data_IF_059965790809
#
_entry.id   IF_059965790809
#
_cell.length_a   1.000
_cell.length_b   1.000
_cell.length_c   1.000
_cell.angle_alpha   90.00
_cell.angle_beta   90.00
_cell.angle_gamma   90.00
#
_symmetry.space_group_name_H-M   'P 1'
#
loop_
_entity.id
_entity.type
_entity.pdbx_description
1 polymer ?
#
# COMPACT_ATOMS: atom_id res chain seq x y z
N UNK A 1 3.66 5.85 -57.86
CA UNK A 1 4.12 4.62 -57.56
C UNK A 1 3.79 5.20 -55.82
N UNK A 2 3.19 4.91 -55.03
CA UNK A 2 3.77 5.21 -53.32
C UNK A 2 3.53 3.34 -53.10
N UNK A 3 4.16 3.67 -52.60
CA UNK A 3 4.42 1.78 -51.49
C UNK A 3 4.13 2.05 -49.95
N UNK A 4 2.96 1.40 -49.76
CA UNK A 4 2.26 1.66 -48.72
C UNK A 4 2.66 0.11 -48.11
N UNK A 5 3.64 0.72 -46.64
CA UNK A 5 4.64 -0.52 -45.62
C UNK A 5 3.18 -0.47 -44.71
N UNK A 6 2.71 -2.09 -44.82
CA UNK A 6 1.35 -2.20 -43.70
C UNK A 6 2.26 -2.89 -42.64
N UNK A 7 2.65 -2.22 -41.81
CA UNK A 7 3.76 -2.44 -40.36
C UNK A 7 2.41 -3.42 -39.75
N UNK A 8 2.23 -4.87 -39.94
CA UNK A 8 2.05 -5.78 -38.96
C UNK A 8 2.06 -5.42 -37.83
N UNK A 9 1.21 -5.37 -37.05
CA UNK A 9 1.37 -5.12 -35.28
C UNK A 9 0.81 -6.66 -35.34
N UNK A 10 2.11 -7.97 -34.90
CA UNK A 10 2.04 -9.01 -34.31
C UNK A 10 1.52 -8.97 -32.99
N UNK A 11 -0.01 -9.13 -32.82
CA UNK A 11 -0.51 -9.30 -31.36
C UNK A 11 -0.23 -10.34 -30.98
N UNK A 12 0.75 -10.09 -29.24
CA UNK A 12 1.55 -11.09 -28.79
C UNK A 12 -0.01 -11.36 -28.16
N UNK A 13 -0.09 -13.01 -28.20
CA UNK A 13 -1.43 -13.68 -27.46
C UNK A 13 -1.05 -13.69 -25.44
N UNK A 14 -1.90 -12.55 -24.88
CA UNK A 14 -1.82 -12.42 -23.81
C UNK A 14 -2.79 -13.95 -22.88
N UNK A 15 -1.27 -14.65 -22.49
CA UNK A 15 -1.84 -15.95 -22.16
C UNK A 15 -2.64 -15.32 -20.70
N UNK A 16 -3.66 -15.45 -21.04
CA UNK A 16 -4.11 -15.33 -19.44
C UNK A 16 -3.72 -16.29 -18.06
N UNK A 17 -2.95 -16.17 -17.06
CA UNK A 17 -2.71 -16.79 -16.27
C UNK A 17 -3.78 -17.15 -15.16
N UNK A 18 -4.36 -18.07 -15.25
CA UNK A 18 -5.35 -18.06 -14.34
C UNK A 18 -4.87 -18.57 -12.91
N UNK A 19 -3.38 -19.14 -13.15
CA UNK A 19 -2.83 -18.95 -11.63
C UNK A 19 -1.49 -18.55 -11.94
N UNK A 20 -0.92 -18.05 -10.49
CA UNK A 20 0.43 -17.45 -10.55
C UNK A 20 1.03 -18.04 -10.92
N UNK A 21 1.81 -17.88 -11.82
CA UNK A 21 3.04 -18.42 -12.64
C UNK A 21 3.84 -18.63 -12.12
N UNK A 22 4.27 -19.81 -11.39
CA UNK A 22 6.05 -19.98 -10.93
C UNK A 22 7.12 -18.74 -10.62
N UNK A 23 7.46 -18.86 -9.72
CA UNK A 23 8.62 -17.57 -9.17
C UNK A 23 9.71 -17.97 -10.42
N UNK A 24 10.50 -16.94 -11.17
CA UNK A 24 11.67 -17.44 -12.26
C UNK A 24 12.95 -17.45 -11.37
N UNK A 25 13.71 -18.22 -11.57
CA UNK A 25 15.02 -18.15 -11.31
C UNK A 25 15.77 -17.19 -11.04
N UNK A 26 15.71 -16.95 -9.25
CA UNK A 26 16.50 -16.13 -9.32
C UNK A 26 15.74 -14.39 -8.89
N UNK A 27 14.40 -14.83 -9.22
CA UNK A 27 13.65 -14.06 -8.79
C UNK A 27 13.51 -13.54 -7.42
N UNK A 28 12.91 -12.60 -6.74
CA UNK A 28 12.52 -12.38 -5.59
C UNK A 28 10.88 -11.78 -5.30
N UNK A 29 10.42 -11.88 -4.36
CA UNK A 29 9.04 -11.01 -4.30
C UNK A 29 9.34 -10.09 -2.96
N UNK A 30 8.88 -8.86 -3.21
CA UNK A 30 7.85 -7.68 -2.20
C UNK A 30 6.56 -8.09 -2.29
N UNK A 31 6.03 -8.03 -1.45
CA UNK A 31 4.54 -8.83 -0.85
C UNK A 31 4.06 -7.44 -0.45
N UNK A 32 2.58 -7.00 -1.00
CA UNK A 32 1.93 -6.21 -0.39
C UNK A 32 0.79 -6.27 0.06
N UNK A 33 -0.20 -6.09 1.62
CA UNK A 33 -1.02 -6.65 2.05
C UNK A 33 -1.94 -5.13 1.68
N UNK A 34 -2.67 -5.32 0.53
CA UNK A 34 -3.65 -3.95 0.71
C UNK A 34 -4.69 -3.81 1.57
N UNK A 35 -5.75 -2.15 2.00
CA UNK A 35 -6.56 -2.46 2.90
C UNK A 35 -7.25 -3.51 3.50
N UNK A 36 -7.41 -3.79 4.93
CA UNK A 36 -7.91 -5.11 5.05
C UNK A 36 -9.67 -4.73 5.74
N UNK A 37 -9.85 -3.57 5.91
CA UNK A 37 -11.13 -2.78 6.69
C UNK A 37 -12.35 -4.54 5.94
N UNK A 38 -13.23 -4.52 6.88
CA UNK A 38 -14.24 -5.97 6.57
C UNK A 38 -13.94 -6.71 7.75
N UNK A 39 -14.44 -6.45 8.66
CA UNK A 39 -14.06 -7.33 10.04
C UNK A 39 -15.91 -8.04 10.00
N UNK A 40 -16.11 -9.20 10.53
CA UNK A 40 -17.37 -9.64 11.19
C UNK A 40 -17.58 -10.20 12.37
N UNK A 41 -18.48 -10.55 13.08
CA UNK A 41 -18.00 -10.65 14.49
C UNK A 41 -18.41 -9.36 15.31
N UNK A 42 -18.20 -10.03 16.36
CA UNK A 42 -18.29 -8.58 17.30
C UNK A 42 -16.58 -7.36 17.03
N UNK A 43 -17.67 -6.34 17.40
CA UNK A 43 -16.77 -5.06 16.79
C UNK A 43 -16.72 -5.00 15.56
N UNK A 44 -17.62 -5.44 14.62
CA UNK A 44 -18.17 -4.93 13.11
C UNK A 44 -18.69 -4.02 13.06
N UNK A 45 -19.18 -3.20 12.13
CA UNK A 45 -20.01 -2.64 12.18
C UNK A 45 -20.97 -2.46 11.40
N UNK A 46 -22.33 -2.48 11.31
CA UNK A 46 -23.31 -2.36 10.54
C UNK A 46 -23.71 -1.01 10.44
N UNK A 47 -23.42 -0.56 9.25
CA UNK A 47 -24.04 0.87 8.95
C UNK A 47 -25.49 0.50 8.44
N UNK A 48 -26.74 1.37 8.62
CA UNK A 48 -27.95 1.03 8.56
C UNK A 48 -28.17 0.68 7.13
N UNK A 49 -27.64 1.77 6.27
CA UNK A 49 -27.40 1.09 4.94
C UNK A 49 -27.25 0.85 4.22
N UNK A 50 -26.72 -0.22 4.33
CA UNK A 50 -25.50 -1.84 3.87
C UNK A 50 -26.61 -2.70 4.03
N UNK A 51 -27.34 -3.02 2.28
CA UNK A 51 -28.20 -4.03 1.98
C UNK A 51 -27.79 -5.83 2.62
N UNK A 52 -26.59 -5.33 2.93
CA UNK A 52 -25.66 -6.36 2.88
C UNK A 52 -25.62 -7.05 4.91
N UNK A 53 -26.40 -7.88 5.23
CA UNK A 53 -26.05 -8.12 6.71
C UNK A 53 -25.17 -8.82 7.18
N UNK A 54 -23.90 -7.86 7.57
CA UNK A 54 -22.59 -7.93 8.20
C UNK A 54 -22.89 -8.53 9.44
N UNK A 55 -22.45 -10.29 9.71
CA UNK A 55 -22.48 -10.91 11.05
C UNK A 55 -21.83 -9.89 11.94
N UNK A 56 -22.71 -9.36 12.85
CA UNK A 56 -21.69 -8.91 14.41
C UNK A 56 -21.93 -9.94 15.28
N UNK A 57 -22.43 -11.23 15.51
CA UNK A 57 -22.10 -12.41 16.65
C UNK A 57 -21.59 -13.07 15.95
N UNK A 58 -20.78 -13.92 17.63
CA UNK A 58 -19.09 -14.37 17.20
C UNK A 58 -18.55 -13.69 17.56
N UNK A 59 -17.12 -14.20 17.57
CA UNK A 59 -15.64 -13.50 17.52
C UNK A 59 -15.17 -12.89 16.83
N UNK A 60 -14.68 -11.90 16.95
CA UNK A 60 -13.74 -10.84 15.68
C UNK A 60 -13.18 -11.44 14.80
N UNK A 61 -13.27 -11.49 13.19
CA UNK A 61 -12.60 -12.13 12.30
C UNK A 61 -12.75 -11.54 11.38
N UNK A 62 -11.39 -11.36 10.20
CA UNK A 62 -11.43 -11.49 9.10
C UNK A 62 -10.84 -12.44 8.09
N UNK A 63 -11.43 -13.27 7.80
CA UNK A 63 -11.04 -14.50 7.06
C UNK A 63 -10.32 -14.12 5.21
N UNK A 64 -10.28 -12.43 5.02
CA UNK A 64 -9.52 -12.10 4.21
C UNK A 64 -8.23 -12.02 4.08
N UNK A 65 -8.24 -11.91 5.13
CA UNK A 65 -6.70 -10.79 6.24
C UNK A 65 -6.23 -12.15 6.79
N UNK A 66 -6.46 -12.90 7.18
CA UNK A 66 -6.01 -14.36 7.75
C UNK A 66 -5.41 -14.83 6.66
N UNK A 67 -6.24 -15.16 5.45
CA UNK A 67 -5.72 -16.02 4.40
C UNK A 67 -4.87 -15.24 3.48
N UNK A 68 -4.50 -13.91 3.66
CA UNK A 68 -3.61 -13.34 3.01
C UNK A 68 -1.86 -13.60 4.19
N UNK A 69 -2.28 -13.21 5.42
CA UNK A 69 -1.00 -13.40 6.23
C UNK A 69 -1.29 -14.86 6.27
N UNK A 70 -1.43 -15.79 6.55
CA UNK A 70 -1.26 -17.52 6.18
C UNK A 70 -0.48 -17.60 4.78
N UNK A 71 -0.95 -17.16 3.79
CA UNK A 71 -0.30 -17.38 2.47
C UNK A 71 1.19 -16.80 2.45
N UNK A 72 1.14 -15.83 2.68
CA UNK A 72 2.43 -15.34 2.69
C UNK A 72 3.63 -15.64 3.81
N UNK A 73 3.08 -16.18 5.08
CA UNK A 73 3.75 -17.35 6.41
C UNK A 73 4.39 -18.54 5.24
N UNK A 74 3.31 -19.00 4.76
CA UNK A 74 3.38 -20.13 4.08
C UNK A 74 4.00 -20.30 2.82
N UNK A 75 4.54 -19.01 2.02
CA UNK A 75 5.25 -19.16 0.98
C UNK A 75 6.67 -18.43 1.11
N UNK A 76 6.85 -18.25 2.00
CA UNK A 76 8.32 -17.18 2.36
C UNK A 76 9.41 -17.40 1.28
N UNK A 77 9.64 -18.95 1.64
CA UNK A 77 10.60 -19.36 0.69
C UNK A 77 10.70 -20.25 -0.36
N UNK A 78 9.40 -20.60 -0.67
CA UNK A 78 8.96 -21.14 -2.22
C UNK A 78 9.01 -19.68 -2.95
N UNK A 79 8.21 -18.42 -3.01
CA UNK A 79 7.92 -17.04 -3.42
C UNK A 79 9.47 -16.09 -3.03
N UNK A 80 10.32 -16.32 -2.24
CA UNK A 80 11.29 -15.59 -1.59
C UNK A 80 10.74 -14.66 -1.31
N UNK A 81 9.86 -14.60 -0.50
CA UNK A 81 9.65 -13.16 -0.06
C UNK A 81 10.43 -12.58 0.90
N UNK A 82 10.96 -11.29 0.31
CA UNK A 82 12.26 -11.00 1.19
C UNK A 82 11.70 -9.55 2.42
N UNK A 83 9.95 -8.87 1.82
CA UNK A 83 9.40 -8.09 2.46
C UNK A 83 8.08 -7.73 2.20
N UNK A 84 7.27 -7.21 3.65
CA UNK A 84 6.23 -7.38 3.36
C UNK A 84 5.75 -5.91 3.92
N UNK A 85 4.77 -4.97 2.93
CA UNK A 85 4.50 -4.11 3.21
C UNK A 85 2.62 -4.12 3.45
N UNK A 86 1.75 -3.20 4.69
CA UNK A 86 0.66 -3.11 4.64
C UNK A 86 0.13 -1.43 4.37
N UNK A 87 -0.68 -0.79 3.21
CA UNK A 87 -0.51 -0.04 2.60
C UNK A 87 -2.02 0.86 3.87
N UNK A 88 -2.16 0.34 5.22
CA UNK A 88 -2.74 0.99 5.91
C UNK A 88 -4.60 0.47 5.64
N UNK A 89 -5.62 1.73 6.70
CA UNK A 89 -6.92 0.85 7.01
C UNK A 89 -6.92 -0.87 7.38
N UNK A 90 -5.88 -0.56 8.51
CA UNK A 90 -5.53 -1.97 8.97
C UNK A 90 -7.07 -2.20 9.25
N UNK A 91 -8.23 -1.48 10.29
CA UNK A 91 -9.35 -1.48 11.04
C UNK A 91 -10.10 -0.86 9.78
N UNK A 92 -11.38 -1.07 10.15
CA UNK A 92 -12.68 -0.96 10.18
C UNK A 92 -12.91 0.34 10.84
N UNK A 93 -13.64 -0.17 12.04
CA UNK A 93 -13.51 0.85 13.16
C UNK A 93 -12.52 0.72 14.38
N UNK A 94 -11.91 1.72 14.87
CA UNK A 94 -10.99 1.89 16.11
C UNK A 94 -11.57 1.49 17.59
N UNK A 95 -12.02 0.20 17.38
CA UNK A 95 -12.68 -0.43 18.49
C UNK A 95 -11.21 -1.74 18.97
N UNK A 96 -11.08 -1.96 20.04
CA UNK A 96 -10.33 -2.99 20.84
C UNK A 96 -10.37 -4.18 19.47
N UNK A 97 -11.37 -4.64 19.59
CA UNK A 97 -11.99 -5.71 18.99
C UNK A 97 -11.07 -6.29 17.65
N UNK A 98 -10.98 -5.08 16.61
CA UNK A 98 -10.64 -5.35 15.51
C UNK A 98 -8.70 -5.07 15.81
N UNK A 99 -8.27 -4.02 16.04
CA UNK A 99 -7.44 -4.34 16.58
C UNK A 99 -6.50 -4.94 17.17
N UNK A 100 -7.26 -5.75 18.44
CA UNK A 100 -6.37 -6.68 18.91
C UNK A 100 -6.32 -7.87 17.75
N UNK A 101 -7.45 -8.20 16.90
CA UNK A 101 -7.38 -9.23 15.80
C UNK A 101 -6.09 -9.21 15.07
N UNK A 102 -6.04 -8.00 14.21
CA UNK A 102 -5.00 -7.31 13.39
C UNK A 102 -3.60 -7.57 13.96
N UNK A 103 -3.84 -7.12 15.22
CA UNK A 103 -2.35 -6.98 15.71
C UNK A 103 -1.92 -9.15 15.89
N UNK A 104 -2.52 -9.40 16.53
CA UNK A 104 -2.39 -10.94 16.87
C UNK A 104 -1.98 -11.63 15.33
N UNK A 105 -2.53 -11.05 14.20
CA UNK A 105 -2.53 -11.88 13.39
C UNK A 105 -1.18 -11.32 12.36
N UNK A 106 -1.03 -10.07 12.53
CA UNK A 106 0.17 -9.32 12.10
C UNK A 106 1.74 -10.08 12.91
N UNK A 107 1.76 -10.22 14.18
CA UNK A 107 2.33 -11.75 14.85
C UNK A 107 2.85 -12.61 14.24
N UNK A 108 2.00 -13.09 13.02
CA UNK A 108 2.91 -14.24 12.68
C UNK A 108 3.65 -13.77 11.36
N UNK A 109 4.21 -12.67 11.01
CA UNK A 109 4.91 -12.52 10.42
C UNK A 109 6.36 -11.97 11.15
N UNK A 110 6.24 -11.68 12.80
CA UNK A 110 7.27 -11.30 13.73
C UNK A 110 8.25 -12.65 13.91
N UNK A 111 9.42 -11.85 13.12
CA UNK A 111 10.84 -13.07 13.23
C UNK A 111 11.04 -13.73 11.92
N UNK A 112 9.66 -13.65 11.25
CA UNK A 112 10.06 -14.80 9.96
C UNK A 112 10.64 -14.12 8.65
N UNK A 113 9.68 -12.33 8.51
CA UNK A 113 10.24 -11.63 7.47
C UNK A 113 10.07 -10.31 7.93
N UNK A 114 10.85 -9.12 7.44
CA UNK A 114 10.87 -8.10 7.83
C UNK A 114 9.84 -7.39 7.30
N UNK A 115 9.16 -6.34 7.64
CA UNK A 115 7.85 -5.85 7.54
C UNK A 115 7.52 -4.41 8.02
N UNK A 116 6.55 -3.45 7.07
CA UNK A 116 5.85 -2.04 7.88
C UNK A 116 4.34 -1.89 7.45
N UNK A 117 4.04 -0.97 7.71
CA UNK A 117 2.74 -0.40 8.53
C UNK A 117 2.64 0.55 8.00
N UNK A 118 1.98 1.21 7.28
CA UNK A 118 1.30 2.51 6.55
C UNK A 118 0.27 2.86 7.57
N UNK A 119 -0.25 3.60 8.45
CA UNK A 119 -1.41 4.06 8.87
C UNK A 119 -2.43 4.59 7.68
N UNK A 120 -3.58 4.12 7.67
CA UNK A 120 -4.80 4.38 7.07
C UNK A 120 -5.38 5.99 7.40
N UNK A 121 -6.47 5.83 6.71
CA UNK A 121 -7.44 7.25 7.47
C UNK A 121 -8.61 6.34 8.47
N UNK A 122 -8.51 4.93 8.66
CA UNK A 122 -9.55 4.62 9.36
C UNK A 122 -8.79 4.37 10.80
N UNK A 123 -6.98 4.44 10.59
CA UNK A 123 -6.63 3.86 11.71
C UNK A 123 -6.16 5.18 12.36
N UNK A 124 -6.01 6.10 11.85
CA UNK A 124 -5.79 7.31 12.75
C UNK A 124 -7.26 8.31 12.43
N UNK A 125 -7.24 8.74 13.20
CA UNK A 125 -8.36 10.03 13.59
C UNK A 125 -8.44 11.29 12.70
N UNK A 126 -9.53 11.09 11.92
CA UNK A 126 -10.10 12.45 10.94
C UNK A 126 -10.21 13.76 11.53
N UNK A 127 -9.07 14.45 10.23
CA UNK A 127 -8.32 16.16 11.07
C UNK A 127 -7.80 16.42 12.11
N UNK A 128 -7.53 14.93 13.03
CA UNK A 128 -6.15 15.26 14.18
C UNK A 128 -5.34 14.58 13.85
N UNK A 129 -5.50 13.58 12.65
CA UNK A 129 -4.08 12.82 13.02
C UNK A 129 -3.24 11.85 14.25
N UNK A 130 -4.15 11.56 14.93
CA UNK A 130 -4.10 10.70 16.28
C UNK A 130 -3.72 10.02 15.98
N UNK A 131 -2.81 8.82 16.20
CA UNK A 131 -2.71 7.93 15.76
C UNK A 131 -2.03 6.78 16.98
N UNK A 132 -2.80 7.18 18.66
CA UNK A 132 -2.64 6.88 19.21
C UNK A 132 -2.96 5.54 19.59
N UNK A 133 -3.89 4.76 18.91
CA UNK A 133 -4.29 3.52 19.04
C UNK A 133 -3.51 2.64 18.34
N UNK A 134 -2.99 2.92 16.71
CA UNK A 134 -2.18 2.55 16.39
C UNK A 134 -0.75 1.95 16.79
N UNK A 135 -0.47 3.47 17.36
CA UNK A 135 1.10 2.85 18.52
C UNK A 135 0.58 1.94 19.79
N UNK A 136 -0.38 1.99 19.91
CA UNK A 136 -0.68 0.86 21.01
C UNK A 136 -0.79 -0.46 20.73
N UNK A 137 -1.04 -0.70 19.57
CA UNK A 137 -1.05 -2.02 19.02
C UNK A 137 0.07 -2.49 18.04
N UNK A 138 0.82 -1.34 17.69
CA UNK A 138 1.75 -1.54 17.14
C UNK A 138 3.17 -0.44 17.02
N UNK A 139 3.56 -0.86 18.59
CA UNK A 139 4.35 0.26 19.30
C UNK A 139 5.57 -0.25 18.45
N UNK A 140 7.01 1.14 18.38
CA UNK A 140 8.14 1.28 18.73
C UNK A 140 8.67 -0.43 18.60
N UNK A 141 8.56 -0.68 20.13
CA UNK A 141 9.05 -1.62 20.50
C UNK A 141 8.60 -3.34 19.90
N UNK A 142 7.93 -3.35 19.04
CA UNK A 142 7.52 -4.55 18.37
C UNK A 142 8.58 -5.15 17.60
N UNK A 143 9.28 -3.34 17.18
CA UNK A 143 10.01 -3.98 15.81
C UNK A 143 11.51 -3.01 16.02
N UNK A 144 11.75 -2.42 16.80
CA UNK A 144 13.05 -1.99 17.15
C UNK A 144 14.15 -2.94 17.42
N UNK A 145 13.61 -4.20 18.10
CA UNK A 145 14.54 -5.39 18.41
C UNK A 145 14.80 -5.73 17.15
N UNK A 146 13.91 -6.00 16.12
CA UNK A 146 15.28 -6.54 15.14
C UNK A 146 15.76 -5.49 13.88
N UNK A 147 17.16 -6.16 13.71
CA UNK A 147 18.28 -5.67 12.90
C UNK A 147 17.93 -4.87 11.82
N UNK A 148 16.78 -4.99 11.04
CA UNK A 148 16.25 -4.71 9.83
C UNK A 148 15.17 -2.75 10.11
N UNK A 149 15.04 -3.19 11.05
CA UNK A 149 14.45 -1.61 11.76
C UNK A 149 15.05 -0.62 11.86
N UNK A 150 15.34 0.79 10.82
CA UNK A 150 15.88 1.46 11.15
C UNK A 150 15.58 3.05 11.58
N UNK A 151 14.69 2.78 12.61
CA UNK A 151 14.04 3.72 13.07
C UNK A 151 12.51 4.48 12.90
N UNK A 152 12.11 5.67 13.27
CA UNK A 152 10.99 6.36 13.40
C UNK A 152 10.98 7.57 13.17
N UNK A 153 9.66 8.01 12.60
CA UNK A 153 9.78 9.96 12.81
C UNK A 153 9.78 10.40 14.62
N UNK A 154 10.48 10.88 15.05
CA UNK A 154 10.67 10.98 16.46
C UNK A 154 9.86 12.39 16.84
N UNK A 155 8.93 12.24 17.31
CA UNK A 155 7.76 12.82 17.84
C UNK A 155 7.11 12.73 19.15
N UNK A 156 7.22 12.99 20.04
CA UNK A 156 6.71 12.56 21.40
C UNK A 156 4.90 12.81 21.20
N UNK A 157 4.34 12.10 22.41
CA UNK A 157 3.10 12.07 22.44
C UNK A 157 2.58 13.81 23.40
N UNK A 158 1.69 14.02 23.20
CA UNK A 158 1.37 15.71 23.27
C UNK A 158 1.30 15.39 25.03
N UNK A 159 0.67 16.56 25.71
CA UNK A 159 0.87 16.25 26.99
C UNK A 159 -0.40 15.68 27.87
N UNK A 160 -1.63 15.21 26.91
CA UNK A 160 -2.37 14.20 27.19
C UNK A 160 -1.81 12.46 26.84
N UNK A 161 -0.94 12.50 25.86
CA UNK A 161 -0.37 10.99 26.14
C UNK A 161 -0.64 10.97 24.55
N UNK A 162 -1.50 11.61 23.63
CA UNK A 162 -1.81 11.15 22.26
C UNK A 162 -0.84 11.41 21.33
N UNK A 163 -0.05 10.57 20.25
CA UNK A 163 0.60 10.55 19.43
C UNK A 163 0.07 11.18 17.98
N UNK A 164 0.66 12.17 17.45
CA UNK A 164 0.50 13.02 16.32
C UNK A 164 1.55 12.46 15.19
N UNK A 165 1.41 11.62 14.30
CA UNK A 165 2.47 11.77 13.74
C UNK A 165 3.64 10.66 14.37
N UNK A 166 3.54 10.41 15.35
CA UNK A 166 4.97 10.24 16.25
C UNK A 166 4.49 8.39 16.43
N UNK A 167 5.93 8.00 17.06
CA UNK A 167 5.85 6.78 17.79
C UNK A 167 6.23 6.12 16.42
N UNK A 168 5.41 4.73 16.08
CA UNK A 168 5.40 4.19 15.05
C UNK A 168 4.57 4.41 13.52
N UNK A 169 3.92 5.58 13.89
CA UNK A 169 3.46 5.80 12.53
C UNK A 169 3.90 6.25 11.30
N UNK A 170 5.16 6.38 11.27
CA UNK A 170 6.13 6.68 10.15
C UNK A 170 7.09 6.20 10.45
N UNK A 171 7.60 4.97 9.70
CA UNK A 171 9.05 4.14 10.13
C UNK A 171 10.13 3.99 9.13
N UNK A 172 11.04 3.41 9.12
CA UNK A 172 11.91 2.93 7.96
C UNK A 172 12.32 1.77 8.58
N UNK A 173 12.50 0.98 7.23
CA UNK A 173 13.26 -0.71 7.54
C UNK A 173 14.26 -0.87 6.63
N UNK A 174 14.84 -1.70 6.39
CA UNK A 174 15.84 -2.15 5.83
C UNK A 174 15.97 -3.70 5.11
N UNK A 175 16.20 -3.60 4.06
CA UNK A 175 16.15 -5.55 4.04
C UNK A 175 17.11 -5.60 2.98
N UNK A 176 17.57 -6.63 3.10
CA UNK A 176 18.40 -7.11 1.72
C UNK A 176 18.53 -8.48 1.34
N UNK A 177 18.25 -9.00 0.15
CA UNK A 177 18.41 -10.29 -0.80
C UNK A 177 19.38 -10.38 -1.85
N UNK A 178 19.77 -11.55 -2.28
CA UNK A 178 20.89 -11.17 -2.98
C UNK A 178 22.19 -10.47 -3.29
N UNK A 179 22.38 -9.88 -1.93
CA UNK A 179 23.42 -8.41 -2.44
C UNK A 179 22.71 -7.23 -3.12
N UNK A 180 21.14 -7.01 -3.22
CA UNK A 180 20.52 -6.32 -3.80
C UNK A 180 20.19 -5.57 -2.05
N UNK A 181 20.09 -3.93 -1.87
CA UNK A 181 19.75 -3.56 -0.88
C UNK A 181 18.95 -2.83 -0.68
N UNK A 182 17.65 -2.84 0.10
CA UNK A 182 16.56 -1.92 -0.11
C UNK A 182 16.55 -1.02 1.29
N UNK A 183 15.93 -0.12 0.90
CA UNK A 183 15.03 0.81 2.41
C UNK A 183 14.36 1.04 1.95
N UNK A 184 12.79 0.94 2.73
CA UNK A 184 11.33 0.75 2.51
C UNK A 184 11.00 1.85 3.53
N UNK A 185 10.28 3.11 3.60
CA UNK A 185 9.61 4.10 3.90
C UNK A 185 8.21 3.54 3.97
N UNK A 186 7.63 3.44 5.20
CA UNK A 186 6.55 3.58 5.85
C UNK A 186 5.55 4.82 5.89
N UNK A 187 5.22 5.67 5.31
CA UNK A 187 4.07 6.77 5.51
C UNK A 187 2.57 6.87 6.29
N UNK A 188 2.30 7.71 7.04
CA UNK A 188 1.03 7.57 7.77
C UNK A 188 -0.05 8.78 5.96
N UNK A 189 -1.25 8.12 6.28
CA UNK A 189 -2.10 8.59 4.84
C UNK A 189 -1.62 9.77 5.51
N UNK A 190 -1.81 10.92 4.35
CA UNK A 190 -1.45 12.34 3.91
C UNK A 190 -0.29 13.17 4.93
N UNK A 191 0.67 12.07 5.04
CA UNK A 191 1.72 12.39 5.60
C UNK A 191 2.27 13.92 5.54
N UNK A 192 2.47 14.75 7.20
CA UNK A 192 2.33 16.02 6.88
C UNK A 192 4.30 16.34 6.91
N UNK A 193 3.97 17.80 6.22
CA UNK A 193 5.53 18.38 5.88
C UNK A 193 6.73 18.04 6.27
N UNK A 194 6.84 18.07 7.64
CA UNK A 194 7.72 17.71 8.65
C UNK A 194 8.25 15.96 8.70
N UNK A 195 7.13 15.05 8.23
CA UNK A 195 7.68 13.76 8.38
C UNK A 195 7.96 13.54 6.73
N UNK A 196 7.25 14.44 5.62
CA UNK A 196 8.03 14.13 4.82
C UNK A 196 9.79 15.02 4.50
N UNK A 197 9.80 15.63 5.57
CA UNK A 197 11.54 16.07 5.73
C UNK A 197 12.33 15.13 6.56
N UNK A 198 11.39 14.37 7.24
CA UNK A 198 11.89 13.23 7.84
C UNK A 198 12.72 12.42 6.86
N UNK A 199 11.52 11.70 6.26
CA UNK A 199 11.56 10.64 4.79
C UNK A 199 12.71 11.13 3.64
N UNK A 200 12.85 12.28 3.70
CA UNK A 200 13.63 12.88 2.97
C UNK A 200 14.94 12.55 3.27
N UNK A 201 15.37 13.02 4.86
CA UNK A 201 16.58 13.21 5.19
C UNK A 201 16.58 10.96 5.30
N UNK A 202 15.86 10.68 5.61
CA UNK A 202 16.32 8.79 5.16
C UNK A 202 16.77 8.57 3.87
N UNK A 203 15.76 9.27 3.03
CA UNK A 203 16.34 8.54 1.43
C UNK A 203 17.77 8.41 1.19
N UNK A 204 17.96 10.09 1.60
CA UNK A 204 19.61 10.38 1.56
C UNK A 204 20.41 9.74 2.65
N UNK A 205 19.98 9.16 3.78
CA UNK A 205 20.57 8.65 4.54
C UNK A 205 20.87 7.35 3.59
N UNK A 206 20.15 6.94 2.84
CA UNK A 206 20.29 4.92 2.36
C UNK A 206 20.23 5.51 0.86
N UNK A 207 20.79 6.75 0.34
CA UNK A 207 20.66 6.53 -0.96
C UNK A 207 22.11 5.51 -1.91
N UNK A 208 22.59 4.64 -1.02
CA UNK A 208 22.74 3.56 -1.83
C UNK A 208 22.00 2.35 -1.66
N UNK A 209 20.67 2.20 -1.53
CA UNK A 209 19.89 1.52 -1.35
C UNK A 209 18.70 1.43 -2.53
N UNK A 210 18.45 0.89 -3.05
CA UNK A 210 16.71 1.07 -3.76
C UNK A 210 15.40 1.49 -2.50
N UNK A 211 14.76 2.59 -2.97
CA UNK A 211 14.22 2.63 -2.14
C UNK A 211 12.83 2.35 -2.40
N UNK A 212 11.67 1.55 -1.64
CA UNK A 212 10.32 2.10 -1.88
C UNK A 212 9.21 2.46 -0.81
N UNK A 213 8.65 3.26 -1.14
CA UNK A 213 7.45 4.14 -0.31
C UNK A 213 6.25 3.28 -0.04
N UNK A 214 5.72 3.06 1.22
CA UNK A 214 4.41 2.30 1.26
C UNK A 214 3.69 3.91 1.75
N UNK A 215 2.94 4.44 1.64
CA UNK A 215 2.00 5.05 2.36
C UNK A 215 0.46 5.19 1.92
N UNK A 216 -0.52 5.58 2.84
CA UNK A 216 -1.96 5.20 2.52
C UNK A 216 -2.65 6.03 1.42
N UNK A 217 -2.17 6.53 1.16
CA UNK A 217 -2.91 7.51 -0.16
C UNK A 217 -1.86 8.70 -1.09
N UNK A 218 -1.51 8.20 -2.48
CA UNK A 218 -0.96 8.66 -3.19
C UNK A 218 -1.29 8.82 -4.86
N UNK A 219 -1.63 8.04 -5.23
CA UNK A 219 -2.04 8.00 -6.66
C UNK A 219 -3.54 7.47 -6.92
N UNK A 220 -4.67 8.06 -7.53
CA UNK A 220 -5.90 7.49 -7.40
C UNK A 220 -6.46 7.61 -9.25
N UNK A 221 -7.26 6.88 -9.17
CA UNK A 221 -8.11 6.63 -10.71
C UNK A 221 -9.41 7.92 -11.09
N UNK A 222 -8.78 8.53 -12.10
CA UNK A 222 -9.87 9.55 -12.76
C UNK A 222 -10.61 9.33 -13.77
N UNK A 223 -11.74 9.10 -13.15
CA UNK A 223 -12.90 9.07 -13.99
C UNK A 223 -13.47 10.51 -14.05
N UNK A 224 -14.21 11.00 -15.50
CA UNK A 224 -15.32 12.16 -15.20
C UNK A 224 -16.35 12.11 -14.10
N UNK A 225 -16.93 11.05 -13.65
CA UNK A 225 -17.58 11.07 -12.58
C UNK A 225 -16.57 11.45 -11.22
N UNK A 226 -15.60 11.09 -11.11
CA UNK A 226 -14.76 11.77 -10.07
C UNK A 226 -14.29 12.91 -10.33
N UNK A 227 -14.16 13.89 -11.48
CA UNK A 227 -14.22 15.43 -11.54
C UNK A 227 -15.60 15.49 -11.45
N UNK A 228 -16.57 15.25 -11.63
CA UNK A 228 -17.56 16.10 -11.42
C UNK A 228 -17.89 15.91 -10.00
N UNK A 229 -17.65 14.99 -9.11
CA UNK A 229 -17.56 14.90 -7.69
C UNK A 229 -16.77 16.20 -7.18
N UNK A 230 -15.48 16.16 -7.81
CA UNK A 230 -14.47 17.16 -7.36
C UNK A 230 -15.08 18.48 -7.34
N UNK A 231 -15.87 18.41 -8.49
CA UNK A 231 -16.17 20.50 -8.39
C UNK A 231 -17.21 20.31 -7.91
N UNK A 232 -18.26 19.80 -7.51
CA UNK A 232 -19.09 19.16 -6.01
C UNK A 232 -18.68 19.50 -5.01
N UNK A 233 -17.78 19.19 -4.62
CA UNK A 233 -17.00 19.24 -3.09
C UNK A 233 -16.87 20.52 -2.65
N UNK A 234 -17.11 20.84 -1.66
CA UNK A 234 -17.30 22.18 -0.56
C UNK A 234 -15.92 22.68 -0.98
N UNK A 235 -14.63 21.92 -0.85
CA UNK A 235 -13.31 21.92 -0.73
C UNK A 235 -12.05 21.83 -1.79
N UNK A 236 -12.89 22.25 -2.97
CA UNK A 236 -12.98 21.57 -4.11
C UNK A 236 -11.35 21.65 -4.75
N UNK A 237 -10.63 22.95 -3.92
CA UNK A 237 -9.35 23.11 -4.24
C UNK A 237 -8.29 22.42 -3.60
N UNK A 238 -9.21 21.77 -2.28
CA UNK A 238 -7.99 20.91 -1.57
C UNK A 238 -8.55 19.65 -1.72
N UNK A 239 -9.13 19.10 -2.77
CA UNK A 239 -9.09 17.67 -3.56
C UNK A 239 -7.81 17.56 -5.05
N UNK A 240 -6.66 16.53 -4.26
CA UNK A 240 -5.76 16.58 -5.09
C UNK A 240 -5.97 15.72 -6.63
N UNK A 241 -5.71 16.29 -7.47
CA UNK A 241 -5.82 15.48 -8.57
C UNK A 241 -5.38 14.32 -8.89
N UNK A 242 -4.57 13.42 -8.27
CA UNK A 242 -4.20 12.47 -7.38
C UNK A 242 -4.55 11.41 -6.96
N UNK A 243 -5.81 12.19 -5.75
CA UNK A 243 -6.40 11.11 -5.08
C UNK A 243 -7.66 10.74 -5.42
N UNK A 244 -7.72 11.59 -6.66
CA UNK A 244 -9.26 10.91 -7.48
C UNK A 244 -10.13 11.31 -6.62
N UNK A 245 -11.01 10.84 -5.47
CA UNK A 245 -12.32 11.49 -4.59
C UNK A 245 -12.09 11.91 -2.84
N UNK A 246 -10.65 12.15 -2.63
CA UNK A 246 -10.13 12.06 -1.47
C UNK A 246 -9.83 13.09 -1.20
N UNK A 247 -10.17 13.76 -0.14
CA UNK A 247 -10.02 15.24 0.05
C UNK A 247 -8.56 14.87 1.47
N UNK A 248 -7.21 15.28 1.03
CA UNK A 248 -5.89 15.41 1.00
C UNK A 248 -5.65 15.62 2.74
N UNK A 249 -6.84 16.58 2.87
CA UNK A 249 -6.76 17.27 4.47
C UNK A 249 -7.00 16.14 5.09
N UNK A 250 -8.00 15.08 5.04
CA UNK A 250 -8.79 14.17 5.92
C UNK A 250 -8.35 14.00 6.69
N UNK A 251 -6.79 13.50 7.08
CA UNK A 251 -6.45 12.98 8.40
C UNK A 251 -5.78 13.91 9.26
N UNK A 252 -5.12 14.98 8.50
CA UNK A 252 -4.54 16.49 9.60
C UNK A 252 -5.10 17.22 9.34
N UNK A 253 -6.11 17.54 8.27
CA UNK A 253 -6.56 18.91 8.32
C UNK A 253 -5.54 19.96 7.28
N UNK A 254 -5.14 20.99 7.29
CA UNK A 254 -4.14 22.02 6.96
C UNK A 254 -2.69 21.46 7.12
N UNK A 255 -2.60 20.26 7.77
CA UNK A 255 -1.08 19.99 8.24
C UNK A 255 -0.59 19.00 7.16
N UNK A 256 -1.67 18.28 6.32
CA UNK A 256 -1.52 17.22 5.58
C UNK A 256 -1.17 17.83 4.14
N UNK A 257 -0.56 16.82 3.13
CA UNK A 257 0.22 17.15 1.99
C UNK A 257 -0.98 16.15 1.07
N UNK A 258 -0.78 16.81 0.03
CA UNK A 258 -1.08 15.99 -1.40
C UNK A 258 -0.24 14.85 -1.87
N UNK A 259 -0.21 14.08 -2.55
CA UNK A 259 0.11 13.13 -3.08
C UNK A 259 1.42 13.80 -3.91
N UNK A 260 0.74 14.62 -4.87
CA UNK A 260 1.37 15.72 -5.91
C UNK A 260 2.27 16.84 -5.16
N UNK A 261 1.85 17.11 -4.15
CA UNK A 261 2.80 17.99 -3.00
C UNK A 261 4.03 16.94 -2.70
N UNK A 262 3.87 15.71 -1.73
CA UNK A 262 4.34 15.04 -1.50
C UNK A 262 5.63 13.81 -2.88
N UNK A 263 5.11 14.28 -4.11
CA UNK A 263 6.15 14.26 -5.01
C UNK A 263 6.91 15.20 -5.52
N UNK A 264 6.75 16.58 -5.26
CA UNK A 264 7.28 17.23 -5.87
C UNK A 264 8.04 17.90 -4.55
N UNK A 265 7.97 17.84 -3.67
CA UNK A 265 8.82 18.40 -2.27
C UNK A 265 9.38 17.29 -1.74
N UNK A 266 9.48 16.02 -1.88
CA UNK A 266 10.37 15.12 -1.45
C UNK A 266 10.54 13.68 -2.35
N UNK A 267 9.54 13.23 -3.05
CA UNK A 267 9.80 11.58 -3.57
C UNK A 267 10.39 11.81 -5.14
N UNK A 268 10.42 13.12 -5.61
CA UNK A 268 11.09 13.10 -7.57
C UNK A 268 12.68 13.66 -6.69
N UNK A 269 12.87 13.96 -5.92
CA UNK A 269 14.19 14.37 -5.62
C UNK A 269 15.64 13.43 -5.35
N UNK A 270 15.25 12.10 -5.25
CA UNK A 270 15.97 10.62 -5.04
C UNK A 270 15.73 10.09 -5.74
N UNK A 271 17.20 9.84 -6.61
CA UNK A 271 17.44 9.00 -7.38
C UNK A 271 17.57 7.75 -7.10
N UNK A 272 17.04 6.75 -5.76
CA UNK A 272 17.22 6.06 -5.32
C UNK A 272 15.53 5.42 -5.35
N UNK A 273 14.93 6.37 -5.39
CA UNK A 273 13.74 5.80 -5.20
C UNK A 273 12.83 4.95 -6.54
N UNK A 274 12.37 3.75 -6.20
CA UNK A 274 12.03 3.16 -8.06
C UNK A 274 10.39 2.95 -7.62
N UNK A 275 9.91 2.84 -6.12
CA UNK A 275 8.24 2.35 -6.34
C UNK A 275 7.71 2.94 -5.27
N UNK A 276 6.98 3.69 -5.20
CA UNK A 276 5.51 4.25 -4.28
C UNK A 276 4.52 3.03 -4.82
N UNK A 277 3.70 2.35 -3.44
CA UNK A 277 2.21 1.50 -3.28
C UNK A 277 1.87 2.44 -2.83
N UNK A 278 0.19 2.49 -2.41
CA UNK A 278 -0.24 3.11 -2.02
C UNK A 278 -2.08 2.22 -2.11
N UNK A 279 -2.62 2.98 -1.18
CA UNK A 279 -4.28 2.02 -0.48
C UNK A 279 -4.64 3.17 -0.86
N UNK A 280 -5.99 3.42 -0.39
CA UNK A 280 -7.33 4.20 -0.35
C UNK A 280 -7.63 4.44 -1.56
N UNK A 281 -8.89 4.27 -1.98
CA UNK A 281 -9.09 5.09 -3.26
C UNK A 281 -11.13 3.96 -3.84
N UNK A 282 -11.48 3.48 -2.49
CA UNK A 282 -13.04 2.91 -2.76
C UNK A 282 -13.85 3.45 -3.32
N UNK A 283 -14.61 2.83 -4.34
CA UNK A 283 -14.82 1.42 -4.45
C UNK A 283 -13.62 0.71 -5.24
N UNK A 284 -12.86 0.14 -3.90
CA UNK A 284 -12.02 -1.42 -5.11
C UNK A 284 -11.34 -0.87 -6.43
N UNK A 285 -10.33 -0.59 -6.28
CA UNK A 285 -9.71 -0.06 -7.45
C UNK A 285 -8.06 -0.08 -7.13
N UNK A 286 -7.63 -0.07 -8.84
CA UNK A 286 -6.09 -0.65 -9.08
C UNK A 286 -5.50 0.53 -9.66
N UNK A 287 -4.86 1.13 -9.90
CA UNK A 287 -4.00 1.62 -10.58
C UNK A 287 -2.49 1.86 -10.59
N UNK A 288 -2.41 2.50 -11.75
CA UNK A 288 -0.59 2.68 -11.88
C UNK A 288 -0.43 3.89 -12.89
N UNK A 289 0.55 4.49 -12.57
CA UNK A 289 1.49 5.92 -12.96
C UNK A 289 3.25 5.47 -13.05
N UNK A 290 3.77 5.83 -14.30
CA UNK A 290 5.26 5.89 -13.62
C UNK A 290 5.66 7.62 -14.34
N UNK A 291 6.62 7.68 -13.29
CA UNK A 291 7.14 9.10 -13.74
C UNK A 291 8.89 9.21 -13.91
N UNK A 292 9.05 10.51 -13.70
CA UNK A 292 10.57 10.52 -13.79
C UNK A 292 11.29 11.82 -12.73
N UNK A 293 11.82 11.24 -11.50
CA UNK A 293 12.07 11.65 -10.70
C UNK A 293 13.12 12.98 -11.71
N UNK A 294 14.02 14.13 -11.02
CA UNK A 294 14.35 15.23 -11.20
C UNK A 294 16.10 14.74 -11.60
N UNK A 295 16.23 13.28 -10.84
CA UNK A 295 17.97 13.11 -11.25
C UNK A 295 17.82 11.73 -12.38
N UNK A 296 16.00 12.03 -12.97
CA UNK A 296 15.91 10.94 -14.44
C UNK A 296 15.72 9.58 -13.99
N UNK A 297 15.42 9.28 -12.88
CA UNK A 297 15.31 8.12 -12.61
C UNK A 297 13.66 7.64 -13.02
N UNK A 298 13.62 6.57 -12.86
CA UNK A 298 11.95 5.75 -13.37
C UNK A 298 11.50 5.35 -12.11
N UNK A 299 10.59 6.17 -11.28
CA UNK A 299 9.30 5.91 -10.54
C UNK A 299 8.27 5.38 -10.77
N UNK A 300 7.61 4.22 -10.25
CA UNK A 300 6.81 3.68 -10.44
C UNK A 300 5.53 3.71 -9.28
N UNK A 301 4.46 4.32 -9.68
CA UNK A 301 3.40 4.62 -8.36
C UNK A 301 2.55 3.65 -8.93
N UNK A 302 1.76 2.75 -7.67
CA UNK A 302 1.18 2.17 -8.04
C UNK A 302 -0.21 2.16 -6.51
N UNK A 303 -1.43 2.06 -7.22
CA UNK A 303 -2.47 1.88 -6.16
C UNK A 303 -2.91 0.67 -5.78
N UNK A 304 -3.60 0.17 -4.98
CA UNK A 304 -4.33 -1.66 -4.66
C UNK A 304 -5.05 -1.15 -3.55
N UNK A 305 -6.82 -1.25 -4.03
CA UNK A 305 -7.73 -0.88 -2.59
C UNK A 305 -8.62 -1.86 -3.24
N UNK A 306 -8.77 -3.15 -2.28
CA UNK A 306 -9.70 -3.79 -2.49
C UNK A 306 -11.02 -4.81 -1.56
N UNK A 307 -10.75 -3.82 -0.61
CA UNK A 307 -11.70 -4.05 0.60
C UNK A 307 -13.52 -4.15 0.45
N UNK A 308 -13.82 -3.88 -0.67
CA UNK A 308 -15.16 -3.60 -1.06
C UNK A 308 -16.18 -4.79 -1.76
N UNK A 309 -15.11 -5.37 -2.50
CA UNK A 309 -15.58 -6.34 -3.12
C UNK A 309 -16.51 -7.67 -2.40
N UNK A 310 -16.14 -9.28 -2.58
CA UNK A 310 -16.78 -10.32 -2.07
C UNK A 310 -16.31 -10.28 -0.62
N UNK A 311 -16.57 -11.45 0.38
CA UNK A 311 -16.47 -11.72 1.56
C UNK A 311 -15.38 -12.62 1.39
N UNK A 312 -15.25 -13.24 -0.16
CA UNK A 312 -13.78 -14.05 -1.17
C UNK A 312 -12.95 -13.23 -1.50
N UNK A 313 -13.12 -11.71 -1.49
CA UNK A 313 -11.89 -11.04 -1.90
C UNK A 313 -10.64 -10.84 -1.22
N UNK A 314 -9.28 -12.06 -0.99
CA UNK A 314 -7.98 -11.49 -0.39
C UNK A 314 -7.11 -11.82 -1.10
N UNK A 315 -7.31 -10.30 -1.72
CA UNK A 315 -6.66 -9.84 -2.92
C UNK A 315 -4.83 -9.68 -2.60
N UNK A 316 -3.76 -10.17 -2.64
CA UNK A 316 -2.41 -9.56 -3.01
C UNK A 316 -2.08 -8.87 -3.72
N UNK A 317 -1.50 -7.81 -3.51
CA UNK A 317 -0.08 -7.63 -4.67
C UNK A 317 1.16 -7.95 -4.44
N UNK A 318 1.96 -8.68 -5.36
CA UNK A 318 3.28 -9.25 -5.48
C UNK A 318 4.01 -8.82 -6.66
N UNK A 319 4.93 -8.18 -6.20
CA UNK A 319 6.03 -7.35 -6.95
C UNK A 319 6.97 -8.34 -6.98
N UNK A 320 7.45 -8.95 -8.20
CA UNK A 320 8.46 -10.39 -8.39
C UNK A 320 9.40 -8.89 -9.39
N UNK A 321 10.27 -9.08 -8.32
CA UNK A 321 11.67 -8.58 -8.99
C UNK A 321 12.36 -9.43 -10.05
N UNK A 322 12.83 -9.14 -11.01
CA UNK A 322 13.88 -10.17 -11.60
C UNK A 322 15.35 -10.35 -11.54
N UNK A 323 15.88 -11.20 -11.62
CA UNK A 323 17.05 -11.52 -10.90
C UNK A 323 18.21 -10.08 -11.22
N UNK A 324 18.10 -9.49 -12.92
CA UNK A 324 19.13 -8.84 -13.04
C UNK A 324 18.55 -7.33 -12.70
N UNK A 325 17.47 -6.92 -11.99
CA UNK A 325 16.79 -6.26 -11.71
C UNK A 325 16.51 -5.05 -12.82
N UNK A 326 16.13 -5.77 -13.63
CA UNK A 326 15.78 -5.05 -15.23
C UNK A 326 14.15 -4.06 -14.83
N UNK A 327 13.57 -5.38 -14.34
CA UNK A 327 11.82 -5.08 -14.48
C UNK A 327 11.19 -6.01 -13.19
N UNK A 328 10.12 -5.42 -12.51
CA UNK A 328 9.36 -6.22 -11.51
C UNK A 328 7.96 -6.05 -12.75
N UNK A 329 8.03 -8.12 -12.85
CA UNK A 329 6.56 -8.47 -13.00
C UNK A 329 5.34 -8.21 -11.71
N UNK A 330 4.51 -7.77 -11.82
CA UNK A 330 3.24 -7.43 -10.91
C UNK A 330 2.26 -8.35 -11.19
N UNK A 331 1.68 -8.84 -10.31
CA UNK A 331 0.47 -9.63 -9.75
C UNK A 331 -0.44 -9.33 -8.56
N UNK A 332 -1.79 -9.16 -8.95
CA UNK A 332 -2.66 -9.16 -7.92
C UNK A 332 -3.06 -10.78 -7.60
N UNK A 333 -3.06 -11.59 -6.79
CA UNK A 333 -3.37 -13.13 -6.65
C UNK A 333 -4.35 -12.82 -5.37
N UNK A 334 -5.21 -13.98 -5.03
CA UNK A 334 -6.08 -14.30 -4.27
C UNK A 334 -5.76 -15.44 -3.70
N UNK A 335 -5.22 -15.75 -2.80
CA UNK A 335 -4.74 -17.03 -1.79
C UNK A 335 -6.20 -18.24 -1.41
N UNK A 336 -7.15 -17.33 -1.58
CA UNK A 336 -8.20 -18.12 -1.02
C UNK A 336 -9.16 -18.71 -2.56
N UNK A 337 -8.67 -18.23 -3.78
CA UNK A 337 -8.93 -18.53 -5.19
C UNK A 337 -8.02 -19.40 -6.03
N UNK A 338 -6.76 -19.52 -5.54
CA UNK A 338 -5.20 -19.69 -6.29
C UNK A 338 -5.21 -19.02 -7.70
N UNK A 339 -5.61 -17.92 -7.29
CA UNK A 339 -5.70 -17.15 -9.10
C UNK A 339 -5.29 -16.13 -9.24
N UNK A 340 -4.57 -15.39 -10.03
CA UNK A 340 -4.51 -14.34 -10.57
C UNK A 340 -5.53 -13.16 -10.76
N UNK A 341 -5.57 -12.54 -10.75
CA UNK A 341 -7.16 -11.22 -10.65
C UNK A 341 -6.81 -11.04 -12.19
N UNK A 342 -7.32 -11.47 -13.20
CA UNK A 342 -7.37 -10.90 -14.46
C UNK A 342 -8.65 -9.67 -14.95
N UNK A 343 -9.79 -9.74 -13.90
CA UNK A 343 -10.69 -8.58 -14.00
C UNK A 343 -11.12 -8.81 -13.08
N UNK A 344 -11.10 -7.78 -11.84
CA UNK A 344 -11.66 -7.95 -10.26
C UNK A 344 -12.89 -6.85 -10.67
N UNK A 345 -13.80 -7.81 -11.78
CA UNK A 345 -15.30 -7.43 -11.14
C UNK A 345 -15.69 -5.76 -11.49
N UNK A 346 -14.45 -4.68 -11.48
CA UNK A 346 -14.73 -3.19 -11.33
C UNK A 346 -14.26 -3.08 -12.95
N UNK A 347 -14.72 -1.77 -12.73
CA UNK A 347 -14.02 -0.75 -13.91
C UNK A 347 -12.90 -1.12 -14.70
N UNK A 348 -11.13 -2.22 -14.02
CA UNK A 348 -10.07 -2.37 -14.22
C UNK A 348 -10.25 -3.17 -15.15
N UNK A 349 -9.46 -3.16 -16.25
CA UNK A 349 -9.36 -4.60 -16.77
C UNK A 349 -7.61 -5.28 -16.31
N UNK A 350 -7.07 -6.10 -16.84
CA UNK A 350 -6.17 -6.92 -16.26
C UNK A 350 -4.76 -5.94 -16.29
N UNK A 351 -4.57 -4.81 -17.18
CA UNK A 351 -3.40 -4.37 -17.11
C UNK A 351 -3.18 -3.43 -16.08
N UNK A 352 -4.10 -3.78 -15.03
CA UNK A 352 -4.49 -2.78 -13.55
C UNK A 352 -3.63 -3.80 -12.61
N UNK A 353 -3.90 -5.42 -13.14
CA UNK A 353 -3.77 -6.67 -11.96
C UNK A 353 -2.53 -7.17 -12.40
N UNK A 354 -2.24 -7.64 -13.89
CA UNK A 354 -1.40 -8.30 -14.08
C UNK A 354 -0.29 -6.92 -15.39
N UNK A 355 0.89 -6.90 -14.70
CA UNK A 355 1.57 -6.19 -15.39
C UNK A 355 3.08 -6.27 -15.25
N UNK A 356 4.36 -5.18 -16.18
CA UNK A 356 5.49 -5.27 -15.60
C UNK A 356 6.27 -4.03 -15.64
N UNK A 357 6.96 -3.47 -14.79
CA UNK A 357 7.50 -2.07 -14.19
C UNK A 357 8.76 -2.22 -14.41
N UNK A 358 8.97 -1.67 -15.51
CA UNK A 358 10.61 -1.84 -15.95
C UNK A 358 11.44 -0.68 -15.17
N UNK A 359 12.63 -0.75 -14.74
CA UNK A 359 13.57 -0.49 -13.65
C UNK A 359 14.96 0.28 -14.70
N UNK A 360 14.63 0.58 -15.95
CA UNK A 360 15.70 1.04 -16.63
C UNK A 360 15.31 1.97 -17.87
#
# INVERSE_FOLDING_TARGET
>A
MAVVVLAAALAVPSVRAEKLPPLPEGAFTYCVIPDTQRYLGEGAHVKKDRKAHVPTDGPTRNPAFESRVDWIVGNLAKERIFFVSHTGDIVDFKNDQQWSFASNLMTRLDGKVPYGISPGNHDVSVSGGDSTLFNRWFPRSRFEKYPWYAGAFERPPDKNGHYVSGGNANSCQLAEIDGHRFVFLHLECNAPADVLRWADGMLDRYAGRKAVICTHMCVGYRTKEIDMRRRKAKNSEKVDEWFGVMDWSKCHGERGVSGEEAWRTCFSKHANLILVVSGDQGPAISWRETRRGEKGNVVHLTLQDYPRLRDDDDWLRLYRFRKDMSAIDVYTYSPQQDKVCEKAGFRDDSRFHVFTLPLK
#
